data_IF_231462862188
#
_entry.id   IF_231462862188
#
_cell.length_a   1.000
_cell.length_b   1.000
_cell.length_c   1.000
_cell.angle_alpha   90.00
_cell.angle_beta   90.00
_cell.angle_gamma   90.00
#
_symmetry.space_group_name_H-M   'P 1'
#
loop_
_entity.id
_entity.type
_entity.pdbx_description
1 polymer ?
#
# COMPACT_ATOMS: atom_id res chain seq x y z
N UNK A 1 22.95 0.68 15.97
CA UNK A 1 21.52 0.45 15.04
C UNK A 1 21.91 1.99 13.93
N UNK A 2 22.38 1.71 13.14
CA UNK A 2 22.55 2.91 12.16
C UNK A 2 21.35 3.30 11.55
N UNK A 3 21.30 3.84 11.26
CA UNK A 3 19.49 4.37 10.05
C UNK A 3 20.41 4.30 8.92
N UNK A 4 20.67 3.30 8.35
CA UNK A 4 20.99 3.33 6.81
C UNK A 4 20.21 4.82 5.78
N UNK A 5 20.65 5.73 5.69
CA UNK A 5 20.02 7.25 5.28
C UNK A 5 20.42 6.53 3.54
N UNK A 6 19.45 5.56 3.22
CA UNK A 6 19.05 5.34 1.62
C UNK A 6 18.82 6.11 1.39
N UNK A 7 19.14 7.22 -0.34
CA UNK A 7 18.48 8.24 -0.28
C UNK A 7 17.45 7.31 -1.31
N UNK A 8 15.90 7.64 -1.79
CA UNK A 8 14.65 7.31 -2.09
C UNK A 8 15.19 6.38 -4.11
N UNK A 9 16.20 6.97 -4.08
CA UNK A 9 16.81 6.23 -5.80
C UNK A 9 17.28 5.04 -5.52
N UNK A 10 18.48 4.94 -4.28
CA UNK A 10 19.06 3.86 -4.15
C UNK A 10 17.80 2.75 -2.98
N UNK A 11 16.99 2.93 -2.79
CA UNK A 11 16.04 2.24 -2.15
C UNK A 11 15.06 1.52 -3.67
N UNK A 12 15.26 2.34 -4.26
CA UNK A 12 14.14 2.35 -5.83
C UNK A 12 15.30 1.13 -6.48
N UNK A 13 16.42 1.43 -7.25
CA UNK A 13 17.19 0.15 -7.55
C UNK A 13 17.18 -1.40 -6.77
N UNK A 14 17.48 -0.90 -5.36
CA UNK A 14 17.22 -2.21 -4.60
C UNK A 14 16.30 -3.02 -4.70
N UNK A 15 14.97 -2.42 -4.45
CA UNK A 15 13.62 -2.78 -4.71
C UNK A 15 13.42 -3.51 -5.98
N UNK A 16 13.91 -3.25 -7.17
CA UNK A 16 14.14 -3.51 -8.59
C UNK A 16 14.99 -4.64 -8.68
N UNK A 17 16.59 -5.03 -8.40
CA UNK A 17 16.82 -6.07 -8.34
C UNK A 17 16.22 -6.92 -7.53
N UNK A 18 16.26 -6.88 -6.49
CA UNK A 18 15.47 -7.91 -5.82
C UNK A 18 13.58 -8.60 -6.38
N UNK A 19 13.05 -7.87 -6.79
CA UNK A 19 12.01 -8.01 -7.60
C UNK A 19 12.27 -9.07 -9.03
N UNK A 20 13.32 -8.24 -9.59
CA UNK A 20 13.64 -9.10 -10.98
C UNK A 20 14.30 -10.95 -10.48
N UNK A 21 14.91 -10.90 -9.47
CA UNK A 21 15.41 -12.33 -9.09
C UNK A 21 14.36 -13.13 -8.51
N UNK A 22 13.11 -12.98 -9.10
CA UNK A 22 11.78 -13.11 -8.05
C UNK A 22 11.40 -13.49 -6.54
N UNK A 23 12.46 -12.50 -5.95
CA UNK A 23 12.59 -12.24 -4.49
C UNK A 23 11.47 -11.92 -3.77
N UNK A 24 11.08 -12.35 -2.46
CA UNK A 24 10.04 -11.58 -1.68
C UNK A 24 10.69 -10.99 -0.70
N UNK A 25 9.91 -9.63 -0.77
CA UNK A 25 10.77 -8.29 -0.36
C UNK A 25 9.48 -8.07 0.75
N UNK A 26 10.09 -7.88 2.05
CA UNK A 26 9.73 -7.33 3.11
C UNK A 26 9.51 -5.74 3.34
N UNK A 27 8.67 -5.10 2.93
CA UNK A 27 8.40 -3.91 2.88
C UNK A 27 7.66 -3.15 4.08
N UNK A 28 8.23 -2.24 4.90
CA UNK A 28 7.68 -1.47 5.85
C UNK A 28 6.21 -0.13 5.26
N UNK A 29 5.76 -0.17 5.77
CA UNK A 29 4.39 0.38 4.81
C UNK A 29 4.57 2.08 5.74
N UNK A 30 5.06 2.82 5.04
CA UNK A 30 5.25 4.62 5.18
C UNK A 30 4.01 4.76 4.70
N UNK A 31 3.72 6.31 5.28
CA UNK A 31 2.60 7.14 5.13
C UNK A 31 1.22 6.71 5.37
N UNK A 32 0.02 7.26 5.33
CA UNK A 32 -1.16 7.42 5.57
C UNK A 32 -2.15 7.30 4.24
N UNK A 33 -1.70 6.73 3.34
CA UNK A 33 -2.54 7.10 2.44
C UNK A 33 -3.24 5.56 2.15
N UNK A 34 -2.80 4.13 2.87
CA UNK A 34 -3.44 3.03 2.93
C UNK A 34 -4.14 2.88 4.15
N UNK A 35 -4.28 4.08 4.81
CA UNK A 35 -5.26 3.95 6.01
C UNK A 35 -6.69 3.54 5.86
N UNK A 36 -7.32 3.39 6.72
CA UNK A 36 -7.28 1.93 7.68
C UNK A 36 -6.65 0.40 7.72
N UNK A 37 -6.39 -0.04 6.57
CA UNK A 37 -6.09 -1.02 5.96
C UNK A 37 -4.29 -1.26 6.59
N UNK A 38 -3.51 -0.21 5.79
CA UNK A 38 -2.18 -0.64 5.83
C UNK A 38 -1.37 0.61 7.03
N UNK A 39 -1.34 0.08 8.27
CA UNK A 39 -1.02 1.31 8.92
C UNK A 39 0.74 1.22 9.13
N UNK A 40 1.11 2.89 8.90
CA UNK A 40 2.30 2.84 9.27
C UNK A 40 3.21 1.73 10.57
N UNK A 41 4.03 1.55 10.52
CA UNK A 41 5.07 1.16 11.64
C UNK A 41 4.33 0.14 12.07
N UNK A 42 3.16 -0.27 11.85
CA UNK A 42 2.81 -1.71 12.41
C UNK A 42 2.41 -2.88 11.24
N UNK A 43 2.18 -2.33 9.94
CA UNK A 43 2.21 -3.35 8.92
C UNK A 43 3.62 -3.57 7.87
N UNK A 44 3.79 -4.95 7.99
CA UNK A 44 4.72 -5.18 6.68
C UNK A 44 4.36 -5.76 5.50
N UNK A 45 4.33 -5.70 4.37
CA UNK A 45 3.83 -6.17 3.46
C UNK A 45 4.83 -6.83 2.90
N UNK A 46 5.05 -7.76 2.08
CA UNK A 46 5.67 -8.72 1.14
C UNK A 46 5.44 -8.58 -0.26
N UNK A 47 6.11 -7.84 -0.81
CA UNK A 47 6.19 -8.01 -2.29
C UNK A 47 7.14 -8.52 -3.13
N UNK A 48 6.34 -9.01 -4.47
CA UNK A 48 6.92 -9.58 -5.24
C UNK A 48 6.80 -9.70 -6.75
N UNK A 49 7.64 -10.54 -7.74
CA UNK A 49 6.99 -9.90 -9.11
C UNK A 49 5.69 -10.01 -9.84
N UNK A 50 5.39 -8.64 -10.59
CA UNK A 50 3.88 -9.09 -10.65
C UNK A 50 3.97 -10.03 -11.70
N UNK A 51 2.66 -11.01 -11.76
CA UNK A 51 2.21 -11.61 -13.17
C UNK A 51 0.84 -10.98 -13.78
N UNK A 52 0.71 -11.69 -14.83
CA UNK A 52 -1.00 -10.95 -15.43
C UNK A 52 -1.79 -11.13 -14.35
N UNK A 53 -1.84 -12.26 -14.13
CA UNK A 53 -3.36 -12.26 -12.70
C UNK A 53 -2.84 -11.37 -11.53
N UNK A 54 -2.08 -11.06 -11.33
CA UNK A 54 -1.50 -9.87 -10.22
C UNK A 54 -2.60 -8.41 -10.76
N UNK A 55 -2.15 -8.33 -12.25
CA UNK A 55 -2.69 -6.86 -12.24
C UNK A 55 -4.17 -6.67 -12.92
N UNK A 56 -5.02 -6.97 -11.46
CA UNK A 56 -6.11 -6.62 -11.41
C UNK A 56 -7.38 -5.93 -10.39
N UNK A 57 -8.32 -5.15 -10.49
CA UNK A 57 -9.32 -4.62 -9.49
C UNK A 57 -8.84 -5.40 -8.42
N UNK A 58 -8.85 -4.74 -6.89
CA UNK A 58 -8.53 -4.64 -5.68
C UNK A 58 -7.27 -5.04 -5.36
N UNK A 59 -5.81 -5.56 -6.53
CA UNK A 59 -4.88 -5.84 -5.98
C UNK A 59 -3.85 -4.33 -5.44
N UNK A 60 -3.23 -4.73 -4.52
CA UNK A 60 -2.26 -3.76 -3.92
C UNK A 60 -0.92 -3.39 -5.17
N UNK A 61 -0.63 -2.62 -5.64
CA UNK A 61 0.80 -2.23 -6.14
C UNK A 61 1.36 -1.50 -5.56
N UNK A 62 3.10 -1.87 -5.56
CA UNK A 62 3.99 -0.81 -5.68
C UNK A 62 3.89 -0.27 -6.87
N UNK A 63 4.05 1.11 -7.11
CA UNK A 63 4.16 1.54 -8.42
C UNK A 63 5.62 2.96 -8.00
N UNK A 64 6.20 3.19 -9.18
CA UNK A 64 7.26 4.31 -9.47
C UNK A 64 6.18 5.43 -10.00
N UNK A 65 6.51 6.53 -9.41
CA UNK A 65 5.95 7.81 -9.92
C UNK A 65 6.63 8.45 -11.43
N UNK A 66 6.75 9.43 -12.27
CA UNK A 66 7.54 10.34 -12.90
C UNK A 66 8.45 10.79 -11.92
N UNK A 67 8.62 11.85 -10.60
CA UNK A 67 9.37 12.22 -9.72
C UNK A 67 10.17 11.04 -9.00
N UNK A 68 9.87 9.66 -9.51
CA UNK A 68 11.06 8.59 -9.06
C UNK A 68 9.71 8.07 -7.53
N UNK A 69 8.94 8.64 -7.01
CA UNK A 69 8.96 8.28 -6.01
C UNK A 69 7.57 7.23 -6.17
N UNK A 70 8.30 6.15 -4.84
CA UNK A 70 7.17 5.01 -4.62
C UNK A 70 6.06 4.42 -3.69
N UNK A 71 5.45 4.27 -4.67
CA UNK A 71 4.11 4.40 -3.82
C UNK A 71 3.05 3.24 -3.97
N UNK A 72 2.52 3.19 -3.28
CA UNK A 72 1.69 1.49 -2.15
C UNK A 72 0.33 2.10 -2.16
N UNK A 73 -0.93 1.91 -3.44
CA UNK A 73 -2.17 1.81 -3.90
C UNK A 73 -2.44 0.70 -4.35
N UNK A 74 -4.07 0.50 -4.33
CA UNK A 74 -4.68 -0.21 -4.55
C UNK A 74 -5.05 -0.22 -6.24
N UNK A 75 -5.81 -0.79 -7.13
CA UNK A 75 -6.03 -1.06 -8.52
C UNK A 75 -7.91 -0.36 -7.93
N UNK A 76 -7.90 0.63 -8.44
CA UNK A 76 -9.54 0.82 -8.43
C UNK A 76 -10.39 -0.03 -9.62
N UNK A 77 -9.71 0.60 -10.75
CA UNK A 77 -10.04 -0.66 -12.23
C UNK A 77 -8.94 -0.30 -12.91
N UNK A 78 -8.97 -1.13 -13.84
CA UNK A 78 -8.26 -1.50 -14.97
C UNK A 78 -8.67 -0.78 -16.21
N UNK A 79 -8.25 0.41 -16.85
CA UNK A 79 -8.94 0.97 -18.26
C UNK A 79 -8.78 -0.46 -19.15
N UNK A 80 -7.26 -0.70 -19.44
CA UNK A 80 -6.96 -1.60 -20.66
C UNK A 80 -6.23 -2.48 -20.03
N UNK A 81 -5.89 -3.10 -21.08
CA UNK A 81 -4.19 -3.85 -20.95
C UNK A 81 -2.84 -2.97 -20.29
N UNK A 82 -2.99 -2.21 -20.40
CA UNK A 82 -1.83 -0.73 -20.69
C UNK A 82 -1.83 0.01 -19.21
N UNK A 83 -3.34 0.81 -18.94
CA UNK A 83 -3.70 1.36 -18.16
C UNK A 83 -4.21 1.50 -16.96
N UNK A 84 -3.66 1.76 -15.95
CA UNK A 84 -4.66 1.08 -14.36
C UNK A 84 -4.94 3.25 -13.56
N UNK A 85 -6.01 2.94 -12.59
CA UNK A 85 -6.38 3.45 -12.13
C UNK A 85 -6.20 3.46 -10.52
N UNK A 86 -4.98 4.07 -10.00
CA UNK A 86 -5.12 3.27 -8.61
C UNK A 86 -5.66 4.52 -7.38
N UNK A 87 -6.02 4.02 -6.46
CA UNK A 87 -6.52 4.65 -5.44
C UNK A 87 -6.03 4.10 -3.37
N UNK A 88 -5.38 5.62 -3.27
CA UNK A 88 -5.40 5.17 -1.60
C UNK A 88 -6.11 4.80 -0.86
N UNK A 89 -6.26 3.50 0.08
CA UNK A 89 -7.68 3.49 0.67
C UNK A 89 -7.87 4.83 1.79
N UNK A 90 -7.01 5.59 2.00
CA UNK A 90 -8.00 6.84 2.50
C UNK A 90 -8.03 7.69 2.08
N UNK A 91 -8.29 7.72 0.43
CA UNK A 91 -7.73 8.95 -0.33
C UNK A 91 -9.29 8.81 -1.30
N UNK A 92 -9.62 9.94 -1.30
CA UNK A 92 -11.02 10.36 -2.72
C UNK A 92 -10.00 10.10 -3.88
N UNK A 93 -9.30 10.70 -4.21
CA UNK A 93 -8.38 10.96 -5.51
C UNK A 93 -7.94 10.03 -6.04
N UNK A 94 -7.78 9.84 -7.27
CA UNK A 94 -7.75 8.26 -8.08
C UNK A 94 -6.22 8.80 -8.95
N UNK A 95 -5.15 8.11 -8.76
CA UNK A 95 -4.56 8.41 -9.43
C UNK A 95 -4.41 7.39 -11.10
N UNK A 96 -3.63 7.69 -12.54
CA UNK A 96 -3.64 6.93 -13.42
C UNK A 96 -2.32 6.59 -13.59
N UNK A 97 -1.89 5.34 -13.78
CA UNK A 97 -0.49 4.95 -14.29
C UNK A 97 -0.56 3.76 -15.07
N UNK A 98 0.66 4.24 -15.81
CA UNK A 98 0.93 2.92 -17.37
C UNK A 98 1.92 1.84 -16.63
N UNK A 99 1.42 0.58 -17.38
CA UNK A 99 1.94 -0.69 -16.69
C UNK A 99 3.15 -0.57 -16.73
N UNK A 100 4.28 -0.18 -17.50
CA UNK A 100 5.46 0.59 -17.12
C UNK A 100 5.86 0.51 -15.69
N UNK A 101 5.28 1.66 -14.84
CA UNK A 101 5.27 2.52 -13.43
C UNK A 101 5.20 0.97 -12.81
N UNK A 102 4.61 -0.21 -12.68
CA UNK A 102 4.14 -1.17 -11.61
C UNK A 102 5.67 -1.67 -11.22
N UNK A 103 5.89 -1.56 -9.83
CA UNK A 103 7.13 -1.93 -9.84
C UNK A 103 7.45 -3.79 -9.42
N UNK A 104 5.51 -3.77 -8.03
CA UNK A 104 5.81 -4.72 -7.45
C UNK A 104 4.05 -5.29 -6.94
N UNK A 105 3.67 -6.05 -6.78
CA UNK A 105 2.36 -6.94 -6.25
C UNK A 105 2.93 -6.86 -4.89
N UNK A 106 1.85 -6.71 -4.06
CA UNK A 106 1.29 -6.89 -2.58
C UNK A 106 0.79 -8.80 -2.52
N UNK A 107 2.09 -9.58 -1.85
CA UNK A 107 1.61 -11.03 -1.95
C UNK A 107 0.99 -11.50 -0.84
N UNK A 108 1.43 -10.90 0.34
CA UNK A 108 0.98 -10.90 2.01
C UNK A 108 1.10 -9.61 2.85
N UNK A 109 0.92 -9.87 3.86
CA UNK A 109 0.39 -9.25 5.02
C UNK A 109 0.74 -9.33 6.12
N UNK A 110 1.82 -8.84 6.58
CA UNK A 110 1.96 -9.41 8.39
C UNK A 110 1.27 -8.21 9.11
N UNK A 111 0.40 -8.33 10.20
CA UNK A 111 0.05 -7.45 11.24
C UNK A 111 0.20 -8.02 12.71
N UNK A 112 1.09 -7.66 13.48
CA UNK A 112 1.19 -8.15 14.72
C UNK A 112 1.62 -9.69 14.93
N UNK A 113 2.95 -9.77 13.85
CA UNK A 113 3.17 -11.02 13.44
C UNK A 113 2.44 -12.14 12.99
N UNK A 114 1.55 -11.98 12.65
CA UNK A 114 0.74 -12.75 11.65
C UNK A 114 0.36 -12.72 10.41
N UNK A 115 1.22 -13.54 9.60
CA UNK A 115 1.05 -13.34 8.57
C UNK A 115 -0.38 -13.63 7.46
N UNK A 116 -0.80 -13.47 6.46
CA UNK A 116 -2.37 -13.35 5.58
C UNK A 116 -1.74 -12.94 4.25
N UNK A 117 -1.64 -14.02 2.97
CA UNK A 117 -1.88 -13.16 2.28
C UNK A 117 -3.02 -12.55 1.48
N UNK A 118 -2.34 -11.58 0.98
CA UNK A 118 -3.43 -10.47 0.29
C UNK A 118 -4.61 -10.64 -0.20
N UNK A 119 -4.76 -11.58 -0.80
CA UNK A 119 -6.31 -12.16 -1.40
C UNK A 119 -7.07 -13.05 -0.48
N UNK A 120 -6.36 -13.59 0.69
CA UNK A 120 -6.94 -13.90 1.61
C UNK A 120 -8.54 -13.56 1.77
N UNK A 121 -9.50 -14.10 2.25
CA UNK A 121 -11.06 -13.62 2.39
C UNK A 121 -11.54 -12.56 3.14
N UNK A 122 -10.93 -12.81 4.43
CA UNK A 122 -10.36 -12.43 5.05
C UNK A 122 -10.14 -10.34 4.80
N UNK A 123 -8.93 -10.44 3.69
CA UNK A 123 -8.98 -8.60 3.18
C UNK A 123 -9.36 -8.81 2.32
N UNK A 124 -10.36 -9.30 1.35
CA UNK A 124 -11.22 -9.35 0.62
C UNK A 124 -12.60 -8.79 1.19
N UNK A 125 -13.13 -9.44 2.21
CA UNK A 125 -14.74 -8.82 2.99
C UNK A 125 -14.12 -7.66 3.43
N UNK A 126 -12.98 -7.41 4.19
CA UNK A 126 -12.89 -6.15 5.24
C UNK A 126 -12.84 -4.87 4.23
N UNK A 127 -12.50 -5.13 2.74
CA UNK A 127 -12.07 -4.35 1.22
C UNK A 127 -13.46 -3.94 0.86
N UNK A 128 -14.35 -4.95 0.21
CA UNK A 128 -15.92 -4.88 -0.10
C UNK A 128 -16.70 -4.16 1.06
N UNK A 129 -16.41 -4.07 2.23
CA UNK A 129 -17.16 -3.40 3.20
C UNK A 129 -16.75 -2.03 3.23
N UNK A 130 -15.29 -1.52 3.28
CA UNK A 130 -14.23 -0.33 3.23
C UNK A 130 -15.06 0.50 2.19
N UNK A 131 -15.19 -0.75 0.44
CA UNK A 131 -15.54 0.50 -0.73
C UNK A 131 -16.86 0.87 -0.44
N UNK A 132 -17.86 -0.49 0.18
CA UNK A 132 -19.41 0.61 0.75
C UNK A 132 -19.42 1.60 1.38
N UNK A 133 -18.45 1.95 1.98
CA UNK A 133 -18.64 2.96 2.86
C UNK A 133 -17.87 4.67 2.07
N UNK A 134 -17.08 4.57 0.97
CA UNK A 134 -16.56 5.27 0.12
C UNK A 134 -17.22 7.12 0.26
N UNK A 135 -18.84 6.72 0.85
CA UNK A 135 -19.45 8.44 0.18
C UNK A 135 -18.90 8.62 1.63
N UNK A 136 -18.94 7.63 2.99
CA UNK A 136 -18.73 8.07 4.46
C UNK A 136 -17.20 8.41 4.55
N UNK A 137 -16.15 7.65 3.42
CA UNK A 137 -14.40 8.08 3.97
C UNK A 137 -13.89 9.23 4.60
N UNK A 138 -14.42 10.69 3.86
CA UNK A 138 -13.73 11.91 4.68
C UNK A 138 -14.01 12.21 5.79
N UNK A 139 -15.52 11.59 6.42
CA UNK A 139 -15.75 11.75 7.45
C UNK A 139 -15.10 11.22 8.34
N UNK A 140 -15.23 9.54 8.19
CA UNK A 140 -14.80 8.34 8.91
C UNK A 140 -13.08 8.57 9.20
N UNK A 141 -12.57 9.05 8.06
CA UNK A 141 -10.90 9.36 8.12
C UNK A 141 -10.57 10.35 9.37
N UNK A 142 -11.32 11.91 9.13
CA UNK A 142 -11.77 12.49 9.99
C UNK A 142 -11.55 12.48 11.26
N UNK A 143 -12.47 11.77 11.89
CA UNK A 143 -12.68 10.69 12.95
C UNK A 143 -11.54 9.74 13.62
N UNK A 144 -11.37 8.94 12.81
CA UNK A 144 -9.78 7.98 12.24
C UNK A 144 -8.65 8.68 13.17
N UNK A 145 -8.34 10.06 12.77
CA UNK A 145 -7.30 11.07 12.55
C UNK A 145 -7.24 11.33 13.78
N UNK A 146 -8.39 12.07 14.36
CA UNK A 146 -8.48 12.91 15.57
C UNK A 146 -8.51 11.93 16.40
N UNK A 147 -8.80 10.52 16.89
CA UNK A 147 -8.39 9.60 17.82
C UNK A 147 -7.04 9.33 17.75
N UNK A 148 -5.74 9.31 16.88
CA UNK A 148 -5.15 8.68 16.55
C UNK A 148 -4.22 9.85 17.67
N UNK A 149 -4.53 10.96 17.45
CA UNK A 149 -4.14 12.40 17.61
C UNK A 149 -3.65 12.34 19.19
N UNK A 150 -4.64 11.99 19.52
CA UNK A 150 -5.15 12.27 20.95
C UNK A 150 -4.28 10.88 21.36
N UNK A 151 -4.97 9.43 20.91
CA UNK A 151 -3.61 8.68 21.80
C UNK A 151 -2.31 8.58 21.09
N UNK A 152 -1.67 9.59 20.97
CA UNK A 152 -0.21 10.01 20.41
C UNK A 152 -0.15 11.05 21.83
N UNK A 153 -0.89 12.11 21.77
CA UNK A 153 -0.23 12.91 23.03
C UNK A 153 -0.57 12.25 24.36
N UNK A 154 -1.65 11.33 24.68
CA UNK A 154 -1.72 10.25 26.47
C UNK A 154 -0.26 9.59 26.16
N UNK A 155 0.29 9.05 25.18
CA UNK A 155 1.38 8.44 24.84
C UNK A 155 2.88 9.03 25.06
N UNK A 156 2.93 10.23 25.20
CA UNK A 156 3.85 11.26 24.97
C UNK A 156 4.07 11.90 26.37
N UNK A 157 3.03 11.81 27.03
CA UNK A 157 2.84 12.50 28.83
C UNK A 157 2.96 11.34 30.01
N UNK A 158 3.65 9.98 29.43
CA UNK A 158 4.01 8.99 30.17
C UNK A 158 5.30 8.62 29.78
#
# INVERSE_FOLDING_TARGET
MDKLNCSVAEISELVDELIDENAVLPFYVSGSSMNPFLISRRDIVYLKKPQPDDLKKGRILLFRRKDGSLVLHRVKCVLNDSVFVMLGDAQSQTEKIDKAQIVAVVSEIERKGKIRKAESSYWKTIYAIWRMLTPFRPFIMRVWFKIRRIKRKNRAEF
#
